data_IF_527300716170
#
_entry.id   IF_527300716170
#
_cell.length_a   1.000
_cell.length_b   1.000
_cell.length_c   1.000
_cell.angle_alpha   90.00
_cell.angle_beta   90.00
_cell.angle_gamma   90.00
#
_symmetry.space_group_name_H-M   'P 1'
#
loop_
_entity.id
_entity.type
_entity.pdbx_description
1 polymer ?
#
# COMPACT_ATOMS: atom_id res chain seq x y z
N UNK A 1 6.72 -3.08 2.20
CA UNK A 1 7.10 -4.09 1.24
C UNK A 1 6.63 -5.83 2.05
N UNK A 2 6.34 -7.10 1.72
CA UNK A 2 5.72 -8.01 1.92
C UNK A 2 6.12 -9.06 1.24
N UNK A 3 4.85 -10.44 1.18
CA UNK A 3 5.31 -11.33 0.59
C UNK A 3 3.72 -11.70 0.37
N UNK A 4 3.42 -12.55 -1.32
CA UNK A 4 2.34 -13.38 -1.59
C UNK A 4 2.23 -14.18 -2.68
N UNK A 5 2.07 -15.07 -2.88
CA UNK A 5 1.48 -16.24 -3.21
C UNK A 5 2.99 -17.29 -3.44
N UNK A 6 3.39 -16.71 -2.45
CA UNK A 6 5.42 -18.00 -2.22
C UNK A 6 6.17 -17.03 -2.90
N UNK A 7 5.96 -15.54 -3.21
CA UNK A 7 6.87 -14.50 -3.45
C UNK A 7 7.20 -13.57 -2.71
N UNK A 8 8.39 -13.25 -2.45
CA UNK A 8 9.05 -11.99 -1.63
C UNK A 8 9.03 -10.99 -2.39
N UNK A 9 8.56 -9.75 -1.71
CA UNK A 9 7.95 -8.11 -2.58
C UNK A 9 9.15 -7.50 -2.22
N UNK A 10 10.36 -6.90 -2.43
CA UNK A 10 11.30 -6.49 -2.37
C UNK A 10 11.99 -5.33 -3.31
N UNK A 11 12.72 -4.66 -2.58
CA UNK A 11 13.58 -3.54 -4.00
C UNK A 11 15.03 -4.09 -3.50
N UNK A 12 15.35 -3.35 -4.74
CA UNK A 12 17.14 -3.52 -4.87
C UNK A 12 17.93 -2.33 -4.26
N UNK A 13 18.96 -2.18 -4.54
CA UNK A 13 20.06 -0.96 -3.96
C UNK A 13 19.30 0.20 -4.29
N UNK A 14 18.36 0.22 -5.83
CA UNK A 14 18.32 1.04 -6.60
C UNK A 14 16.73 1.90 -6.52
N UNK A 15 15.95 0.73 -5.20
CA UNK A 15 14.59 0.71 -5.22
C UNK A 15 14.12 -0.01 -6.41
N UNK A 16 14.43 -0.44 -7.19
CA UNK A 16 13.58 -1.34 -8.21
C UNK A 16 12.86 -2.60 -7.52
N UNK A 17 11.69 -2.44 -8.16
CA UNK A 17 11.12 -3.43 -6.97
C UNK A 17 11.14 -4.86 -7.78
N UNK A 18 11.16 -6.41 -6.85
CA UNK A 18 11.76 -7.33 -7.36
C UNK A 18 10.83 -8.32 -6.83
N UNK A 19 10.06 -9.13 -7.39
CA UNK A 19 9.62 -10.35 -6.59
C UNK A 19 11.08 -11.48 -6.80
N UNK A 20 10.82 -12.06 -6.01
CA UNK A 20 11.46 -13.18 -5.63
C UNK A 20 10.86 -14.19 -5.27
N UNK A 21 11.09 -15.80 -6.02
CA UNK A 21 10.89 -16.99 -5.58
C UNK A 21 12.04 -17.71 -4.61
N UNK A 22 11.83 -17.66 -3.34
CA UNK A 22 13.02 -17.98 -2.46
C UNK A 22 13.30 -19.75 -2.56
N UNK A 23 12.42 -20.55 -3.22
CA UNK A 23 12.44 -21.89 -3.60
C UNK A 23 13.42 -22.06 -4.95
N UNK A 24 12.61 -21.35 -5.83
CA UNK A 24 13.02 -21.82 -7.15
C UNK A 24 14.50 -20.32 -7.70
N UNK A 25 14.20 -19.55 -6.92
CA UNK A 25 15.62 -18.35 -7.19
C UNK A 25 14.98 -17.69 -8.58
N UNK A 26 13.73 -17.57 -8.76
CA UNK A 26 13.12 -16.72 -10.14
C UNK A 26 12.83 -15.72 -9.42
N UNK A 27 13.21 -14.80 -10.65
CA UNK A 27 13.23 -13.30 -9.99
C UNK A 27 12.30 -12.67 -11.17
N UNK A 28 11.38 -11.61 -10.97
CA UNK A 28 10.52 -10.75 -11.82
C UNK A 28 10.78 -9.28 -11.49
N UNK A 29 11.46 -9.01 -12.43
CA UNK A 29 11.68 -7.30 -12.23
C UNK A 29 10.68 -6.33 -12.24
N UNK A 30 9.86 -5.58 -11.90
CA UNK A 30 9.04 -4.64 -12.09
C UNK A 30 9.72 -3.54 -13.05
N UNK A 31 8.96 -2.48 -13.32
CA UNK A 31 9.37 -1.18 -14.22
C UNK A 31 10.01 -0.22 -13.00
N UNK A 32 11.35 0.36 -13.62
CA UNK A 32 12.08 1.34 -12.75
C UNK A 32 11.24 2.22 -12.08
N UNK A 33 11.68 2.51 -11.22
CA UNK A 33 11.10 3.62 -10.23
C UNK A 33 11.19 5.35 -11.06
N UNK A 34 11.87 5.57 -11.64
CA UNK A 34 11.87 7.12 -13.15
C UNK A 34 10.77 6.77 -14.33
N UNK A 35 9.94 5.61 -14.74
CA UNK A 35 9.02 5.52 -14.82
C UNK A 35 7.38 5.77 -14.25
N UNK A 36 7.29 5.83 -13.03
CA UNK A 36 6.21 6.29 -12.24
C UNK A 36 6.35 7.98 -12.69
N UNK A 37 4.70 8.60 -13.10
CA UNK A 37 4.82 10.12 -13.18
C UNK A 37 5.55 10.51 -12.68
N UNK A 38 5.46 10.56 -11.01
CA UNK A 38 5.97 11.50 -10.03
C UNK A 38 7.63 11.10 -9.86
N UNK A 39 8.48 10.76 -10.03
CA UNK A 39 9.74 10.39 -9.71
C UNK A 39 10.37 11.11 -11.06
N UNK A 40 11.48 11.60 -10.64
CA UNK A 40 12.35 11.92 -11.63
C UNK A 40 13.87 11.75 -10.95
N UNK A 41 14.92 11.37 -12.20
CA UNK A 41 15.87 11.01 -11.54
C UNK A 41 16.96 12.39 -10.73
N UNK A 42 17.67 12.10 -9.99
CA UNK A 42 18.35 13.20 -8.96
C UNK A 42 20.17 12.83 -9.47
N UNK A 43 20.49 13.48 -10.07
CA UNK A 43 22.07 13.60 -10.33
C UNK A 43 23.05 14.47 -9.40
N UNK A 44 24.32 14.05 -8.98
CA UNK A 44 25.10 14.86 -8.47
C UNK A 44 25.78 16.38 -9.93
N UNK A 45 26.72 17.00 -9.70
CA UNK A 45 26.84 17.74 -10.28
C UNK A 45 28.35 17.41 -11.17
N UNK A 46 28.57 16.12 -10.87
CA UNK A 46 29.61 15.13 -11.57
C UNK A 46 28.65 14.70 -12.48
N UNK A 47 27.85 14.74 -12.40
CA UNK A 47 26.67 13.67 -13.62
C UNK A 47 26.47 12.11 -13.01
N UNK A 48 26.73 12.13 -11.71
CA UNK A 48 26.86 10.78 -10.96
C UNK A 48 25.12 10.45 -10.25
N UNK A 49 24.48 9.53 -10.49
CA UNK A 49 23.27 9.30 -9.88
C UNK A 49 23.28 8.87 -8.36
N UNK A 50 23.20 9.78 -7.89
CA UNK A 50 22.69 10.12 -6.52
C UNK A 50 21.15 10.09 -5.20
N UNK A 51 20.27 9.99 -6.55
CA UNK A 51 18.51 9.63 -6.20
C UNK A 51 17.70 10.18 -6.57
N UNK A 52 16.63 10.63 -6.20
CA UNK A 52 15.56 10.49 -6.77
C UNK A 52 14.43 11.57 -6.11
N UNK A 53 14.07 12.43 -7.15
CA UNK A 53 12.46 13.72 -6.75
C UNK A 53 11.48 13.16 -7.07
N UNK A 54 10.95 12.75 -5.46
CA UNK A 54 9.46 12.44 -5.90
C UNK A 54 8.64 13.47 -5.48
N UNK A 55 7.66 13.97 -7.03
CA UNK A 55 7.20 15.43 -6.92
C UNK A 55 5.62 14.90 -6.40
N UNK A 56 5.09 16.03 -5.65
CA UNK A 56 3.89 16.00 -5.00
C UNK A 56 2.80 15.99 -6.47
N UNK A 57 1.93 15.27 -6.68
CA UNK A 57 0.73 15.05 -8.13
C UNK A 57 -0.01 15.90 -7.16
N UNK A 58 -0.86 17.10 -7.98
CA UNK A 58 -2.28 17.51 -7.41
C UNK A 58 -3.02 16.27 -8.67
N UNK A 59 -4.21 15.83 -7.68
CA UNK A 59 -5.48 14.98 -8.34
C UNK A 59 -6.52 15.61 -8.74
N UNK A 60 -6.59 16.87 -8.46
CA UNK A 60 -7.23 17.52 -9.16
C UNK A 60 -7.26 18.49 -10.39
N UNK A 61 -6.14 18.76 -10.54
CA UNK A 61 -5.32 19.46 -11.82
C UNK A 61 -5.11 18.08 -12.74
N UNK A 62 -4.61 16.99 -12.36
CA UNK A 62 -3.84 16.18 -12.77
C UNK A 62 -2.85 16.38 -13.19
N UNK A 63 -1.59 17.40 -12.80
CA UNK A 63 -0.36 17.67 -12.99
C UNK A 63 0.26 17.59 -11.36
N UNK A 64 1.53 17.98 -11.70
CA UNK A 64 2.59 18.04 -10.31
C UNK A 64 2.17 19.80 -9.77
N UNK A 65 2.27 19.24 -8.41
CA UNK A 65 2.18 20.49 -7.64
C UNK A 65 3.82 21.52 -7.82
N UNK A 66 3.97 22.21 -8.40
CA UNK A 66 5.11 23.05 -8.73
C UNK A 66 5.49 24.01 -7.96
N UNK A 67 4.27 24.37 -6.89
CA UNK A 67 4.77 25.06 -5.58
C UNK A 67 5.10 23.99 -4.37
N UNK A 68 5.34 23.04 -4.16
CA UNK A 68 6.08 22.21 -3.55
C UNK A 68 7.04 21.49 -3.49
N UNK A 69 8.43 22.23 -2.52
CA UNK A 69 9.48 21.39 -3.08
C UNK A 69 9.42 19.34 -3.00
N UNK A 70 10.04 19.10 -3.81
CA UNK A 70 9.90 17.78 -4.01
C UNK A 70 10.69 17.02 -2.65
N UNK A 71 10.01 15.57 -2.60
CA UNK A 71 10.97 14.99 -1.29
C UNK A 71 12.19 13.91 -2.65
N UNK A 72 13.29 14.74 -0.92
CA UNK A 72 15.01 14.31 -2.15
C UNK A 72 15.11 12.97 -1.44
N UNK A 73 15.35 11.79 -2.37
CA UNK A 73 15.43 10.39 -1.94
C UNK A 73 16.73 10.17 -2.05
N UNK A 74 17.56 9.32 -1.07
CA UNK A 74 18.43 8.48 -1.40
C UNK A 74 17.88 7.32 -2.73
N UNK A 75 18.98 6.64 -3.35
CA UNK A 75 18.45 5.25 -4.12
C UNK A 75 18.00 4.24 -3.12
N UNK A 76 18.20 4.15 -1.84
CA UNK A 76 18.10 3.38 -0.93
C UNK A 76 16.71 3.25 -0.29
N UNK A 77 16.47 5.07 -0.07
CA UNK A 77 14.92 5.10 0.85
C UNK A 77 14.24 5.28 -0.04
N UNK A 78 13.76 5.79 -1.47
CA UNK A 78 13.20 5.59 -2.11
C UNK A 78 12.09 3.95 -2.02
N UNK A 79 12.61 3.08 -2.04
CA UNK A 79 11.87 1.88 -2.03
C UNK A 79 10.45 1.96 -0.85
N UNK A 80 11.29 2.58 0.24
CA UNK A 80 10.45 2.68 1.63
C UNK A 80 8.97 3.79 1.03
N UNK A 81 8.74 5.37 0.10
CA UNK A 81 8.03 5.49 -0.27
C UNK A 81 7.53 5.04 -1.32
N UNK A 82 7.94 4.68 -2.49
CA UNK A 82 7.18 4.43 -3.22
C UNK A 82 6.41 3.16 -3.44
N UNK A 83 6.82 1.95 -2.43
CA UNK A 83 5.93 0.98 -2.21
C UNK A 83 5.68 0.62 -0.76
N UNK A 84 5.24 1.47 -0.43
CA UNK A 84 4.34 1.60 1.29
C UNK A 84 3.47 0.70 1.33
N UNK A 85 2.95 -0.16 0.06
CA UNK A 85 2.03 -1.08 0.39
C UNK A 85 1.54 -1.81 -1.25
N UNK A 86 2.22 -3.43 -1.07
CA UNK A 86 2.20 -3.83 -2.70
C UNK A 86 1.33 -4.82 -2.31
N UNK A 87 0.28 -5.21 -3.86
CA UNK A 87 -0.72 -6.31 -3.92
C UNK A 87 -0.41 -6.96 -5.30
N UNK A 88 -0.53 -8.14 -5.42
CA UNK A 88 -0.26 -8.99 -6.40
C UNK A 88 -2.14 -9.97 -6.40
N UNK A 89 -2.31 -9.39 -7.92
CA UNK A 89 -3.61 -10.20 -8.37
C UNK A 89 -3.43 -11.79 -8.47
N UNK A 90 -2.46 -12.14 -8.27
CA UNK A 90 -2.34 -13.66 -8.60
C UNK A 90 -0.87 -14.07 -8.63
N UNK A 91 -0.70 -15.67 -9.00
CA UNK A 91 1.13 -15.81 -9.02
C UNK A 91 1.49 -14.92 -10.43
N UNK A 92 2.63 -14.44 -10.05
CA UNK A 92 3.50 -13.54 -11.08
C UNK A 92 3.94 -14.31 -12.16
N UNK A 93 4.40 -15.86 -11.80
CA UNK A 93 4.78 -16.94 -12.91
C UNK A 93 4.24 -16.88 -13.78
N UNK A 94 2.68 -16.75 -13.90
CA UNK A 94 1.90 -17.46 -14.78
C UNK A 94 1.24 -16.27 -15.80
N UNK A 95 1.82 -15.09 -15.86
CA UNK A 95 1.23 -13.91 -16.68
C UNK A 95 0.28 -13.39 -16.27
N UNK A 96 0.28 -12.11 -16.88
CA UNK A 96 -0.75 -11.58 -16.51
C UNK A 96 -1.00 -11.08 -14.83
N UNK A 97 -0.45 -10.89 -14.06
CA UNK A 97 -0.56 -10.62 -12.82
C UNK A 97 0.24 -9.11 -12.98
N UNK A 98 -1.24 -8.49 -11.91
CA UNK A 98 -1.63 -7.14 -12.05
C UNK A 98 -0.76 -6.60 -10.71
N UNK A 99 0.48 -6.01 -10.66
CA UNK A 99 1.17 -5.40 -8.87
C UNK A 99 0.47 -4.36 -8.98
N UNK A 100 -0.14 -3.37 -7.90
CA UNK A 100 -0.94 -2.59 -7.66
C UNK A 100 -0.04 -2.10 -6.17
N UNK A 101 0.39 -0.63 -6.41
CA UNK A 101 1.08 -0.07 -5.12
C UNK A 101 0.70 1.19 -4.43
N UNK A 102 0.80 1.32 -3.51
CA UNK A 102 0.45 2.55 -2.71
C UNK A 102 1.62 3.49 -2.20
N UNK A 103 2.03 4.87 -3.11
CA UNK A 103 3.04 5.47 -3.29
C UNK A 103 2.48 6.42 -2.54
N UNK A 104 4.02 6.94 -2.13
CA UNK A 104 3.89 8.39 -1.25
C UNK A 104 4.42 9.27 -2.41
N UNK A 105 4.48 10.96 -1.84
CA UNK A 105 3.35 11.47 -0.89
C UNK A 105 1.88 10.96 -0.98
N UNK A 106 1.25 11.50 -0.16
CA UNK A 106 -0.33 11.22 -0.47
C UNK A 106 -0.85 9.93 -0.28
N UNK A 107 -0.03 8.94 -0.42
CA UNK A 107 -0.44 7.63 -0.57
C UNK A 107 -1.73 7.16 -1.87
N UNK A 108 -0.92 7.37 -3.08
CA UNK A 108 -1.81 7.26 -3.87
C UNK A 108 -1.41 5.74 -4.67
N UNK A 109 -1.72 5.82 -5.87
CA UNK A 109 -2.15 4.12 -6.31
C UNK A 109 -1.55 4.32 -7.86
N UNK A 110 -0.64 3.64 -8.09
CA UNK A 110 -0.23 3.12 -8.95
C UNK A 110 0.10 1.58 -9.42
N UNK A 111 -0.03 1.09 -10.69
CA UNK A 111 -0.34 -0.37 -11.14
C UNK A 111 0.57 -0.45 -12.48
N UNK A 112 1.33 -1.83 -12.66
CA UNK A 112 1.80 -2.57 -13.12
C UNK A 112 1.55 -3.76 -13.23
N UNK A 113 1.48 -4.45 -15.03
CA UNK A 113 1.49 -5.95 -14.73
C UNK A 113 2.79 -6.35 -15.00
N UNK A 114 3.14 -7.99 -15.14
CA UNK A 114 3.91 -8.02 -15.27
C UNK A 114 4.57 -8.78 -16.19
N UNK A 115 5.89 -8.08 -16.92
CA UNK A 115 6.10 -7.62 -18.73
C UNK A 115 6.02 -6.63 -18.86
N UNK A 116 5.29 -5.31 -17.93
CA UNK A 116 5.40 -3.98 -18.68
C UNK A 116 6.43 -3.25 -18.21
N UNK A 117 6.99 -1.86 -19.06
CA UNK A 117 7.73 -1.37 -18.83
C UNK A 117 7.63 -0.09 -18.18
N UNK A 118 6.44 0.43 -17.70
CA UNK A 118 6.10 1.49 -16.74
C UNK A 118 5.22 1.18 -15.71
N UNK A 119 5.06 2.33 -14.92
CA UNK A 119 3.97 2.48 -14.04
C UNK A 119 3.07 3.20 -14.92
N UNK A 120 1.47 2.09 -14.28
CA UNK A 120 0.43 3.61 -14.70
C UNK A 120 -0.15 3.85 -13.75
N UNK A 121 -0.27 5.57 -13.35
CA UNK A 121 -1.00 6.22 -12.44
C UNK A 121 -2.51 6.20 -12.37
N UNK A 122 -3.11 5.63 -11.37
CA UNK A 122 -4.17 6.06 -10.93
C UNK A 122 -5.15 6.94 -10.41
N UNK A 123 -5.51 8.08 -11.93
CA UNK A 123 -6.20 8.94 -11.80
C UNK A 123 -7.83 8.95 -12.28
N UNK A 124 -8.71 7.94 -11.72
CA UNK A 124 -10.17 8.15 -12.39
C UNK A 124 -11.01 8.54 -11.61
N UNK A 125 -10.31 9.33 -10.05
CA UNK A 125 -11.55 10.34 -9.49
C UNK A 125 -10.08 11.14 -8.11
N UNK A 126 -10.62 12.56 -8.75
CA UNK A 126 -9.75 13.53 -7.73
C UNK A 126 -9.45 12.78 -5.95
N UNK A 127 -9.87 12.03 -5.77
CA UNK A 127 -9.84 11.52 -4.49
C UNK A 127 -9.29 10.07 -4.38
N UNK A 128 -8.33 9.75 -5.69
CA UNK A 128 -7.44 8.72 -5.19
C UNK A 128 -6.60 8.38 -4.75
N UNK A 129 -6.74 8.79 -3.16
CA UNK A 129 -5.58 9.69 -1.94
C UNK A 129 -5.72 8.98 -1.17
N UNK A 130 -4.83 8.53 0.11
CA UNK A 130 -4.97 8.14 1.32
C UNK A 130 -5.22 6.83 1.46
N UNK A 131 -4.84 6.51 0.60
CA UNK A 131 -5.11 4.84 0.65
C UNK A 131 -4.15 4.46 1.98
N UNK A 132 -4.63 3.54 2.75
CA UNK A 132 -3.97 2.95 3.86
C UNK A 132 -3.54 1.38 3.83
N UNK A 133 -4.46 0.87 3.39
CA UNK A 133 -4.20 -0.75 2.61
C UNK A 133 -5.08 -1.13 1.82
N UNK A 134 -4.67 -2.32 0.87
CA UNK A 134 -5.56 -2.93 -0.11
C UNK A 134 -5.16 -4.41 -0.49
N UNK A 135 -6.46 -4.97 -1.09
CA UNK A 135 -6.42 -6.12 -0.59
C UNK A 135 -6.83 -6.96 -2.25
N UNK A 136 -6.45 -8.05 -2.98
CA UNK A 136 -7.09 -8.25 -3.86
C UNK A 136 -8.03 -9.36 -3.27
N UNK A 137 -9.39 -9.66 -3.82
CA UNK A 137 -10.31 -10.40 -4.17
C UNK A 137 -10.58 -11.54 -5.22
N UNK A 138 -9.92 -12.95 -5.17
CA UNK A 138 -10.04 -13.46 -6.41
C UNK A 138 -10.92 -13.80 -6.71
N UNK A 139 -12.72 -13.95 -6.19
CA UNK A 139 -13.69 -14.30 -6.10
C UNK A 139 -14.24 -13.23 -7.57
N UNK A 140 -14.13 -12.29 -7.55
CA UNK A 140 -14.92 -10.95 -8.09
C UNK A 140 -13.26 -10.68 -8.91
N UNK A 141 -12.13 -10.29 -9.08
CA UNK A 141 -10.58 -10.23 -9.78
C UNK A 141 -10.87 -8.44 -9.14
N UNK A 142 -11.04 -7.85 -8.52
CA UNK A 142 -10.88 -6.72 -7.94
C UNK A 142 -10.01 -6.57 -6.87
N UNK A 143 -9.73 -4.95 -6.51
CA UNK A 143 -8.92 -4.61 -5.83
C UNK A 143 -10.10 -3.85 -4.61
N UNK A 144 -9.68 -3.73 -3.51
CA UNK A 144 -10.13 -2.92 -2.43
C UNK A 144 -9.09 -2.35 -1.72
N UNK A 145 -9.39 -1.17 -1.84
CA UNK A 145 -8.74 -0.08 -0.95
C UNK A 145 -8.86 0.78 0.23
N UNK A 146 -9.00 0.14 1.30
CA UNK A 146 -9.06 1.15 2.50
C UNK A 146 -8.56 2.30 2.74
N UNK A 147 -9.15 3.85 3.03
CA UNK A 147 -9.04 4.89 3.12
C UNK A 147 -9.20 5.43 4.58
N UNK A 148 -8.54 6.87 4.90
CA UNK A 148 -8.89 7.40 6.09
C UNK A 148 -10.81 7.89 6.29
N UNK A 149 -11.05 7.77 7.27
CA UNK A 149 -12.16 7.65 7.65
C UNK A 149 -12.77 6.10 7.28
N UNK A 150 -12.78 5.18 7.18
CA UNK A 150 -12.89 3.87 6.65
C UNK A 150 -13.37 3.88 5.54
N UNK A 151 -13.13 4.73 5.22
CA UNK A 151 -13.73 4.45 3.35
C UNK A 151 -13.33 3.56 2.51
N UNK A 152 -14.09 3.04 1.62
CA UNK A 152 -13.25 1.30 1.31
C UNK A 152 -14.21 1.59 -0.27
N UNK A 153 -12.91 1.65 -1.85
CA UNK A 153 -13.14 1.98 -2.62
C UNK A 153 -12.65 0.20 -3.46
N UNK A 154 -13.68 0.16 -4.68
CA UNK A 154 -13.21 -1.29 -5.19
C UNK A 154 -12.30 -0.25 -6.72
N UNK A 155 -11.87 -0.81 -6.97
CA UNK A 155 -10.56 -0.55 -8.14
C UNK A 155 -10.19 -1.71 -8.89
N UNK A 156 -10.64 -1.90 -9.86
CA UNK A 156 -11.14 -2.59 -11.33
C UNK A 156 -9.90 -2.18 -12.10
N UNK A 157 -8.84 -3.37 -12.43
CA UNK A 157 -7.98 -2.93 -13.25
C UNK A 157 -8.06 -3.86 -15.04
N UNK A 158 -8.79 -4.50 -14.82
CA UNK A 158 -9.10 -5.39 -15.76
C UNK A 158 -9.44 -4.96 -17.07
N UNK A 159 -9.97 -3.65 -17.46
CA UNK A 159 -10.08 -2.84 -18.84
C UNK A 159 -9.27 -1.88 -18.98
N UNK A 160 -9.40 -1.16 -20.42
CA UNK A 160 -8.28 -0.25 -20.38
C UNK A 160 -7.40 0.45 -19.63
N UNK A 161 -8.50 1.48 -18.95
CA UNK A 161 -8.36 2.23 -18.33
C UNK A 161 -8.93 1.92 -16.53
N UNK A 162 -8.13 2.51 -15.35
CA UNK A 162 -8.58 2.17 -14.06
C UNK A 162 -9.78 2.63 -13.61
N UNK A 163 -10.98 1.64 -13.49
CA UNK A 163 -12.16 2.24 -12.59
C UNK A 163 -11.47 2.51 -10.99
N UNK A 164 -12.61 3.34 -10.58
CA UNK A 164 -12.41 3.45 -9.04
C UNK A 164 -13.85 3.64 -8.62
N UNK A 165 -14.50 2.73 -7.27
CA UNK A 165 -15.86 3.08 -7.33
C UNK A 165 -15.65 2.65 -5.83
N UNK A 166 -16.54 4.22 -5.42
CA UNK A 166 -16.79 3.93 -3.38
C UNK A 166 -17.62 3.11 -3.01
N UNK A 167 -17.33 1.78 -2.51
CA UNK A 167 -18.38 1.13 -1.95
C UNK A 167 -18.76 0.98 -0.03
N UNK A 168 -18.25 1.78 0.56
CA UNK A 168 -18.56 2.61 1.63
C UNK A 168 -17.83 3.78 1.88
N UNK A 169 -18.68 4.41 2.16
CA UNK A 169 -18.78 5.90 2.59
C UNK A 169 -18.41 5.98 3.73
N UNK A 170 -17.76 7.33 3.80
CA UNK A 170 -16.96 7.43 5.33
C UNK A 170 -18.33 7.23 6.23
N UNK A 171 -18.05 6.39 7.59
CA UNK A 171 -19.15 6.58 8.27
C UNK A 171 -18.37 7.28 9.54
N UNK A 172 -17.34 7.08 9.82
CA UNK A 172 -16.91 8.05 10.91
C UNK A 172 -16.37 9.30 10.82
N UNK A 173 -16.05 10.28 11.90
CA UNK A 173 -15.21 11.33 11.74
C UNK A 173 -13.73 11.14 11.62
N UNK A 174 -12.84 11.66 11.07
CA UNK A 174 -11.78 11.19 11.40
C UNK A 174 -10.86 11.32 12.43
N UNK A 175 -10.05 9.84 12.44
CA UNK A 175 -9.48 9.36 13.61
C UNK A 175 -8.49 8.74 13.16
N UNK A 176 -7.04 8.85 13.92
CA UNK A 176 -5.69 9.08 13.30
C UNK A 176 -5.29 7.27 13.90
N UNK A 177 -5.93 6.52 13.59
CA UNK A 177 -5.45 4.72 13.07
C UNK A 177 -5.14 4.60 12.08
N UNK A 178 -4.14 3.93 12.14
CA UNK A 178 -3.92 2.84 10.48
C UNK A 178 -5.28 2.02 10.78
N UNK A 179 -5.42 2.06 9.21
CA UNK A 179 -6.33 0.99 8.81
C UNK A 179 -6.02 -0.20 7.94
N UNK A 180 -6.58 -1.15 8.19
CA UNK A 180 -6.32 -2.89 7.35
C UNK A 180 -7.61 -3.44 6.78
N UNK A 181 -7.82 -3.72 5.62
CA UNK A 181 -8.28 -4.27 5.04
C UNK A 181 -8.53 -6.15 4.61
N UNK A 182 -9.19 -6.69 5.14
CA UNK A 182 -9.52 -8.37 5.08
C UNK A 182 -9.92 -8.86 4.75
N UNK A 183 -10.33 -9.85 3.82
CA UNK A 183 -11.48 -10.78 3.37
C UNK A 183 -11.50 -12.00 4.66
N UNK A 184 -12.60 -12.28 5.38
CA UNK A 184 -12.45 -13.92 5.40
C UNK A 184 -12.77 -14.89 4.76
N UNK A 185 -12.48 -16.53 5.36
CA UNK A 185 -12.66 -17.21 4.39
C UNK A 185 -13.91 -17.66 3.83
N UNK A 186 -15.01 -17.29 4.67
CA UNK A 186 -16.43 -17.13 4.33
C UNK A 186 -16.73 -15.77 3.22
N UNK A 187 -16.02 -15.05 2.65
CA UNK A 187 -16.02 -13.97 2.10
C UNK A 187 -16.66 -12.47 2.40
N UNK A 188 -16.96 -12.61 4.01
CA UNK A 188 -17.32 -11.46 5.02
C UNK A 188 -16.23 -10.52 4.66
N UNK A 189 -16.06 -9.34 4.48
CA UNK A 189 -14.79 -8.37 4.95
C UNK A 189 -14.98 -7.56 6.38
N UNK A 190 -13.65 -7.61 6.70
CA UNK A 190 -13.41 -6.73 7.25
C UNK A 190 -12.82 -5.53 7.47
N UNK A 191 -12.82 -3.90 8.31
CA UNK A 191 -11.53 -3.61 8.45
C UNK A 191 -11.04 -3.89 10.30
N UNK A 192 -9.51 -3.75 10.17
CA UNK A 192 -9.21 -3.81 11.35
C UNK A 192 -8.34 -2.48 11.66
N UNK A 193 -8.47 -1.72 12.69
CA UNK A 193 -8.07 -0.32 13.03
C UNK A 193 -7.07 -0.46 14.09
N UNK A 194 -5.71 -0.29 13.75
CA UNK A 194 -4.54 -0.40 14.64
C UNK A 194 -4.47 1.27 15.35
N UNK A 195 -4.75 1.11 16.91
CA UNK A 195 -4.41 2.24 17.35
C UNK A 195 -3.01 2.60 17.98
N UNK A 196 -2.17 3.33 17.39
CA UNK A 196 -0.89 3.47 17.94
C UNK A 196 -0.77 4.18 19.31
N UNK A 197 0.25 4.02 20.51
CA UNK A 197 0.47 5.09 21.57
C UNK A 197 1.86 5.45 21.07
N UNK A 198 2.21 6.57 21.60
CA UNK A 198 3.58 6.86 22.07
C UNK A 198 4.34 6.53 23.24
N UNK A 199 5.03 5.87 23.09
CA UNK A 199 6.31 5.44 24.28
C UNK A 199 7.32 6.54 24.30
N UNK A 200 7.90 6.66 25.25
CA UNK A 200 8.60 7.25 25.66
C UNK A 200 9.65 6.70 26.47
N UNK A 201 10.59 5.76 26.18
CA UNK A 201 11.60 5.16 26.32
C UNK A 201 13.28 6.24 25.90
N UNK A 202 14.02 6.21 26.96
CA UNK A 202 15.56 6.83 26.47
C UNK A 202 15.20 8.56 25.52
N UNK A 203 14.27 8.98 25.79
CA UNK A 203 14.03 10.55 24.89
C UNK A 203 13.66 10.31 23.44
N UNK A 204 13.66 8.71 22.75
CA UNK A 204 12.80 8.49 21.69
C UNK A 204 11.51 8.22 21.64
N UNK A 205 10.83 9.15 20.81
CA UNK A 205 9.19 8.69 20.89
C UNK A 205 8.57 7.77 19.52
N UNK A 206 9.00 6.74 20.30
CA UNK A 206 8.28 5.21 18.79
C UNK A 206 6.80 5.33 19.39
N UNK A 207 6.66 4.88 18.30
CA UNK A 207 5.13 4.30 17.99
C UNK A 207 4.57 3.10 17.80
N UNK A 208 4.34 2.58 19.37
CA UNK A 208 4.12 1.19 19.56
C UNK A 208 2.45 0.97 19.52
N UNK A 209 2.02 -0.31 19.14
CA UNK A 209 0.66 -0.91 18.71
C UNK A 209 0.54 -1.36 19.98
N UNK A 210 -0.78 -0.20 20.51
CA UNK A 210 -1.65 -0.66 21.74
C UNK A 210 -3.16 -1.43 21.34
N UNK A 211 -3.91 -1.13 20.43
CA UNK A 211 -4.63 -1.98 20.00
C UNK A 211 -5.59 -2.38 18.99
N UNK A 212 -6.08 -3.25 18.87
CA UNK A 212 -6.53 -3.14 17.47
C UNK A 212 -8.25 -3.05 17.47
N UNK A 213 -8.94 -2.62 16.62
CA UNK A 213 -10.52 -3.06 16.49
C UNK A 213 -10.89 -3.97 14.97
N UNK A 214 -11.64 -4.74 15.41
CA UNK A 214 -11.81 -5.54 14.23
C UNK A 214 -13.55 -5.27 13.89
N UNK A 215 -14.15 -4.44 13.02
CA UNK A 215 -15.12 -4.26 12.49
C UNK A 215 -15.24 -5.13 10.85
N UNK A 216 -16.79 -5.67 10.93
CA UNK A 216 -17.07 -6.16 10.39
C UNK A 216 -17.63 -5.55 8.83
N UNK A 217 -17.75 -5.24 8.05
CA UNK A 217 -18.50 -4.35 6.82
C UNK A 217 -19.66 -4.82 6.25
N UNK A 218 -20.46 -3.74 6.19
CA UNK A 218 -21.97 -4.34 5.31
C UNK A 218 -21.80 -3.23 4.40
N UNK A 219 -21.54 -3.94 3.24
CA UNK A 219 -21.39 -2.80 2.14
C UNK A 219 -23.02 -2.29 1.43
N UNK A 220 -23.66 -3.51 2.05
CA UNK A 220 -25.66 -2.53 1.47
C UNK A 220 -25.73 -2.01 2.17
N UNK A 221 -25.98 -2.06 3.52
CA UNK A 221 -26.27 -1.23 4.87
C UNK A 221 -25.72 0.21 4.92
N UNK A 222 -24.10 0.30 4.09
CA UNK A 222 -23.32 1.05 4.38
C UNK A 222 -22.87 1.74 5.84
N UNK A 223 -22.69 0.08 6.84
CA UNK A 223 -22.17 0.12 8.06
C UNK A 223 -21.33 -0.25 8.55
N UNK A 224 -20.47 -0.34 9.24
CA UNK A 224 -19.26 -1.53 9.82
C UNK A 224 -19.91 -1.36 11.65
N UNK A 225 -19.63 -2.31 12.04
CA UNK A 225 -20.43 -3.64 12.96
C UNK A 225 -18.81 -4.40 13.89
N UNK A 226 -18.42 -3.08 15.15
CA UNK A 226 -17.41 -3.35 16.56
C UNK A 226 -18.27 -5.30 16.47
N UNK A 227 -16.70 -5.71 15.97
CA UNK A 227 -16.73 -7.80 16.80
C UNK A 227 -15.69 -7.51 17.85
N UNK A 228 -15.07 -6.86 17.81
CA UNK A 228 -13.54 -7.39 18.72
C UNK A 228 -12.57 -6.07 19.22
N UNK A 229 -12.57 -5.78 20.25
CA UNK A 229 -11.64 -5.02 20.57
C UNK A 229 -10.20 -5.84 21.48
N UNK A 230 -8.97 -5.40 20.65
CA UNK A 230 -7.70 -6.34 21.93
C UNK A 230 -6.03 -5.19 22.12
N UNK A 231 -6.37 -5.77 23.31
CA UNK A 231 -5.03 -4.77 23.87
C UNK A 231 -3.80 -5.33 23.50
N UNK A 232 -3.05 -5.11 23.20
CA UNK A 232 -1.07 -5.78 23.43
C UNK A 232 -1.02 -5.33 24.72
N UNK A 233 -0.86 -6.89 25.24
CA UNK A 233 0.17 -6.63 26.26
C UNK A 233 1.62 -7.35 25.54
N UNK A 234 2.54 -6.61 26.65
CA UNK A 234 4.16 -7.25 25.47
C UNK A 234 4.50 -8.38 25.16
N UNK A 235 4.03 -8.84 23.88
CA UNK A 235 4.88 -10.47 23.62
C UNK A 235 6.55 -9.89 23.63
N UNK A 236 7.07 -10.45 24.55
CA UNK A 236 8.49 -10.61 24.39
C UNK A 236 9.02 -11.48 23.31
N UNK A 237 9.53 -10.80 22.10
CA UNK A 237 10.25 -11.26 21.11
C UNK A 237 11.58 -12.52 21.66
N UNK A 238 11.40 -13.66 22.18
CA UNK A 238 12.10 -15.10 22.06
C UNK A 238 11.48 -15.95 21.36
N UNK A 239 11.97 -16.23 19.82
CA UNK A 239 12.02 -17.24 18.84
C UNK A 239 10.32 -18.20 18.99
N UNK A 240 10.26 -18.30 18.04
CA UNK A 240 9.11 -19.37 17.29
C UNK A 240 8.08 -18.66 17.42
N UNK A 241 7.30 -18.66 15.95
CA UNK A 241 5.76 -18.25 15.53
C UNK A 241 4.57 -18.96 16.56
N UNK A 242 4.11 -18.85 17.36
CA UNK A 242 2.86 -18.99 17.55
C UNK A 242 2.38 -18.19 18.43
N UNK A 243 0.93 -17.72 17.92
CA UNK A 243 -0.22 -16.87 18.44
C UNK A 243 -0.23 -16.33 19.78
N UNK A 244 0.16 -14.79 19.95
CA UNK A 244 -0.53 -14.09 21.07
C UNK A 244 -2.04 -13.73 20.82
N UNK A 245 -2.95 -14.84 20.89
CA UNK A 245 -4.95 -13.82 21.05
C UNK A 245 -5.15 -14.64 22.58
N UNK A 246 -5.86 -12.99 23.70
CA UNK A 246 -6.35 -13.40 24.44
C UNK A 246 -7.56 -12.70 23.82
#
# INVERSE_FOLDING_TARGET
MGSSYGWLITGDERSNLILVNPVTRAQIAMPPPETMNNVRLRYTEDGVLDGYDVLYMDLFSRDFDTEMEPYHLTLEEARFYLYARVVLSCDPSHGNCTVLVVQLPKDQLSYTRVGDTKWTWIDANPNCRAYQDILYNTNDGLFYGVRGRDQVDTINLNGPSAEVKVILKPIISYQAHSRYIVQAPWGDFFQIWRHDKYNKENGRKDRVADKFFVYKIDFVEQRSSKQITSKITQCSLVTTVHSCFQ
#
